data_IF_512930715899
#
_entry.id   IF_512930715899
#
_cell.length_a   1.000
_cell.length_b   1.000
_cell.length_c   1.000
_cell.angle_alpha   90.00
_cell.angle_beta   90.00
_cell.angle_gamma   90.00
#
_symmetry.space_group_name_H-M   'P 1'
#
loop_
_entity.id
_entity.type
_entity.pdbx_description
1 polymer ?
#
# COMPACT_ATOMS: atom_id res chain seq x y z
N UNK A 1 6.58 52.20 7.56
CA UNK A 1 7.37 50.81 6.83
C UNK A 1 6.88 49.79 7.72
N UNK A 2 6.94 49.79 9.19
CA UNK A 2 7.05 48.24 10.13
C UNK A 2 5.43 47.58 9.48
N UNK A 3 4.53 48.49 9.66
CA UNK A 3 3.34 47.51 9.72
C UNK A 3 3.36 46.91 8.11
N UNK A 4 3.93 47.09 7.56
CA UNK A 4 3.88 46.19 5.96
C UNK A 4 4.86 44.81 6.09
N UNK A 5 5.88 45.07 6.86
CA UNK A 5 6.68 44.04 6.79
C UNK A 5 5.98 43.06 7.72
N UNK A 6 5.10 42.93 8.71
CA UNK A 6 4.71 42.31 9.84
C UNK A 6 3.22 42.10 9.17
N UNK A 7 2.95 42.74 8.46
CA UNK A 7 1.44 41.47 7.17
C UNK A 7 2.58 40.56 6.33
N UNK A 8 3.43 41.13 5.73
CA UNK A 8 4.31 40.11 4.66
C UNK A 8 4.29 39.00 5.77
N UNK A 9 5.27 38.59 6.86
CA UNK A 9 5.23 37.51 7.43
C UNK A 9 4.09 36.53 7.96
N UNK A 10 3.37 37.20 8.79
CA UNK A 10 1.64 36.46 8.83
C UNK A 10 1.44 35.90 7.66
N UNK A 11 1.84 36.56 6.51
CA UNK A 11 1.00 36.07 5.30
C UNK A 11 1.80 34.65 5.14
N UNK A 12 3.13 34.77 5.36
CA UNK A 12 4.20 33.82 4.71
C UNK A 12 4.03 32.43 5.95
N UNK A 13 3.44 32.87 6.91
CA UNK A 13 3.26 31.64 7.98
C UNK A 13 2.24 31.15 7.65
N UNK A 14 0.78 31.91 7.18
CA UNK A 14 -0.16 30.82 6.83
C UNK A 14 -0.16 30.49 5.78
N UNK A 15 0.91 30.85 4.64
CA UNK A 15 0.69 30.16 3.34
C UNK A 15 1.61 28.86 3.91
N UNK A 16 2.79 28.88 4.79
CA UNK A 16 3.80 27.58 4.98
C UNK A 16 2.41 26.80 6.14
N UNK A 17 1.60 27.11 6.42
CA UNK A 17 0.85 26.22 7.24
C UNK A 17 -0.29 25.58 6.20
N UNK A 18 -0.47 26.27 5.26
CA UNK A 18 -2.01 26.08 3.78
C UNK A 18 -0.95 25.14 3.10
N UNK A 19 0.34 25.16 2.68
CA UNK A 19 1.14 24.15 1.59
C UNK A 19 1.35 22.95 2.71
N UNK A 20 1.59 22.64 4.11
CA UNK A 20 1.46 21.33 4.85
C UNK A 20 0.55 20.68 5.18
N UNK A 21 -0.89 21.48 5.20
CA UNK A 21 -2.20 20.60 5.34
C UNK A 21 -3.13 21.61 4.82
N UNK A 22 -3.44 20.77 3.55
CA UNK A 22 -4.63 21.18 2.87
C UNK A 22 -6.08 20.90 3.48
N UNK A 23 -5.99 20.80 4.48
CA UNK A 23 -6.93 20.31 5.32
C UNK A 23 -8.09 21.71 6.03
N UNK A 24 -8.50 22.31 5.26
CA UNK A 24 -9.59 22.99 5.40
C UNK A 24 -10.71 22.39 5.67
N UNK A 25 -11.18 21.72 6.70
CA UNK A 25 -12.38 21.04 7.03
C UNK A 25 -13.01 20.12 8.87
N UNK A 26 -13.64 19.66 9.11
CA UNK A 26 -13.36 18.69 10.30
C UNK A 26 -13.12 17.74 9.68
N UNK A 27 -12.73 16.57 10.73
CA UNK A 27 -13.00 15.23 10.70
C UNK A 27 -13.61 14.57 9.60
N UNK A 28 -14.53 14.93 9.36
CA UNK A 28 -15.27 14.04 8.78
C UNK A 28 -15.20 14.47 7.24
N UNK A 29 -14.72 15.76 6.84
CA UNK A 29 -14.44 16.24 5.55
C UNK A 29 -13.02 15.59 5.22
N UNK A 30 -12.33 15.54 6.20
CA UNK A 30 -11.20 15.16 5.99
C UNK A 30 -11.18 12.66 5.80
N UNK A 31 -12.06 12.49 6.57
CA UNK A 31 -12.46 11.14 6.16
C UNK A 31 -13.11 11.08 4.64
N UNK A 32 -14.30 11.64 4.14
CA UNK A 32 -14.71 11.76 3.34
C UNK A 32 -13.56 11.76 1.73
N UNK A 33 -12.52 13.11 1.85
CA UNK A 33 -11.36 13.40 0.98
C UNK A 33 -10.54 11.99 0.78
N UNK A 34 -10.14 11.11 2.01
CA UNK A 34 -9.60 9.97 2.00
C UNK A 34 -10.07 8.65 1.67
N UNK A 35 -11.01 9.09 1.28
CA UNK A 35 -12.32 7.98 0.84
C UNK A 35 -11.69 7.92 -0.83
N UNK A 36 -12.45 8.87 -1.22
CA UNK A 36 -12.49 9.25 -2.29
C UNK A 36 -11.12 9.37 -3.32
N UNK A 37 -9.84 9.56 -2.29
CA UNK A 37 -9.12 9.63 -2.86
C UNK A 37 -8.52 8.24 -3.27
N UNK A 38 -8.51 7.03 -1.88
CA UNK A 38 -8.51 5.84 -2.28
C UNK A 38 -9.39 5.48 -3.35
N UNK A 39 -10.48 5.66 -3.58
CA UNK A 39 -11.13 5.05 -4.98
C UNK A 39 -10.31 5.55 -6.20
N UNK A 40 -9.91 6.68 -6.01
CA UNK A 40 -9.07 7.48 -7.64
C UNK A 40 -7.26 7.04 -7.33
N UNK A 41 -6.82 6.42 -6.42
CA UNK A 41 -5.26 5.99 -6.26
C UNK A 41 -5.07 5.14 -6.89
N UNK A 42 -6.41 4.01 -6.75
CA UNK A 42 -6.61 2.38 -7.61
C UNK A 42 -6.07 2.40 -9.52
N UNK A 43 -6.11 3.48 -9.80
CA UNK A 43 -6.18 3.86 -11.11
C UNK A 43 -4.51 4.71 -11.42
N UNK A 44 -4.03 5.11 -10.93
CA UNK A 44 -2.72 5.46 -10.59
C UNK A 44 -0.90 5.36 -10.44
N UNK A 45 -0.09 5.74 -10.98
CA UNK A 45 1.21 5.25 -10.13
C UNK A 45 1.55 5.44 -8.80
N UNK A 46 2.07 4.12 -7.77
CA UNK A 46 1.60 4.26 -6.62
C UNK A 46 3.24 5.09 -5.78
N UNK A 47 4.13 5.37 -6.76
CA UNK A 47 5.21 6.12 -5.81
C UNK A 47 4.55 7.97 -5.49
N UNK A 48 3.68 8.51 -5.66
CA UNK A 48 3.57 9.67 -5.92
C UNK A 48 3.03 10.06 -4.87
N UNK A 49 2.87 9.18 -3.59
CA UNK A 49 1.60 9.61 -2.43
C UNK A 49 2.73 9.84 -1.24
N UNK A 50 2.48 10.79 -0.61
CA UNK A 50 3.44 11.49 0.22
C UNK A 50 2.76 11.71 1.71
N UNK A 51 1.80 11.54 2.02
CA UNK A 51 1.06 11.85 3.28
C UNK A 51 1.13 10.55 3.85
N UNK A 52 1.50 10.66 5.54
CA UNK A 52 1.70 9.38 6.31
C UNK A 52 0.76 8.76 6.58
N UNK A 53 -0.69 9.76 6.94
CA UNK A 53 -1.91 8.81 7.03
C UNK A 53 -2.63 8.11 6.14
N UNK A 54 -1.95 8.38 5.07
CA UNK A 54 -2.40 7.84 3.48
C UNK A 54 -1.27 6.27 3.56
N UNK A 55 -0.45 6.58 3.84
CA UNK A 55 0.79 5.35 4.16
C UNK A 55 0.30 4.43 5.19
N UNK A 56 -0.96 5.19 6.37
CA UNK A 56 -1.10 4.31 7.45
C UNK A 56 -2.48 3.18 7.47
N UNK A 57 -3.09 4.25 6.61
CA UNK A 57 -4.08 3.24 6.34
C UNK A 57 -3.91 2.13 4.91
N UNK A 58 -2.92 2.35 3.87
CA UNK A 58 -2.81 1.70 3.36
C UNK A 58 -2.11 -0.06 3.78
N UNK A 59 -1.08 0.58 4.63
CA UNK A 59 -0.64 -0.57 5.76
C UNK A 59 -1.77 -0.88 6.31
N UNK A 60 -2.84 -0.86 6.66
CA UNK A 60 -3.42 -1.95 7.65
C UNK A 60 -4.51 -2.46 6.24
N UNK A 61 -4.84 -1.93 5.31
CA UNK A 61 -5.50 -2.81 4.09
C UNK A 61 -4.73 -3.77 3.81
N UNK A 62 -3.09 -3.47 3.64
CA UNK A 62 -2.02 -4.47 3.02
C UNK A 62 -2.27 -5.86 4.18
N UNK A 63 -2.02 -5.35 5.40
CA UNK A 63 -2.16 -6.15 6.77
C UNK A 63 -3.40 -6.88 6.66
N UNK A 64 -4.41 -6.88 6.16
CA UNK A 64 -5.35 -7.22 6.71
C UNK A 64 -5.90 -8.41 5.29
N UNK A 65 -5.38 -8.11 4.39
CA UNK A 65 -5.45 -8.47 2.98
C UNK A 65 -4.25 -9.98 2.86
N UNK A 66 -3.08 -9.51 3.66
CA UNK A 66 -1.86 -10.45 3.88
C UNK A 66 -2.55 -11.68 4.83
N UNK A 67 -3.26 -11.60 6.24
CA UNK A 67 -4.07 -12.17 6.98
C UNK A 67 -4.77 -12.69 6.00
N UNK A 68 -6.19 -12.46 5.18
CA UNK A 68 -6.72 -13.15 4.64
C UNK A 68 -6.24 -14.21 3.83
N UNK A 69 -5.42 -13.79 3.13
CA UNK A 69 -4.03 -14.83 2.12
C UNK A 69 -3.65 -16.02 2.98
N UNK A 70 -2.93 -15.69 4.24
CA UNK A 70 -2.82 -16.52 4.67
C UNK A 70 -3.53 -17.57 5.77
N UNK A 71 -5.22 -17.57 5.93
CA UNK A 71 -5.98 -18.15 6.02
C UNK A 71 -6.63 -18.68 4.89
N UNK A 72 -6.57 -18.39 3.59
CA UNK A 72 -7.30 -19.28 2.71
C UNK A 72 -6.09 -20.07 2.41
N UNK A 73 -4.73 -19.65 2.55
CA UNK A 73 -4.03 -20.64 2.18
C UNK A 73 -3.66 -22.11 3.61
N UNK A 74 -4.05 -21.51 4.95
CA UNK A 74 -4.46 -22.14 5.75
C UNK A 74 -2.67 -22.05 6.56
N UNK A 75 -1.96 -21.18 6.30
CA UNK A 75 -0.67 -20.84 6.61
C UNK A 75 -0.20 -19.92 7.57
N UNK A 76 0.95 -20.06 8.54
CA UNK A 76 1.54 -18.93 9.03
C UNK A 76 2.66 -18.51 8.72
N UNK A 77 2.18 -17.07 9.07
CA UNK A 77 3.55 -15.95 8.52
C UNK A 77 4.64 -16.24 8.70
N UNK A 78 5.23 -16.77 10.24
CA UNK A 78 6.30 -17.60 10.32
C UNK A 78 6.79 -18.34 9.37
N UNK A 79 5.60 -19.08 8.73
CA UNK A 79 6.71 -20.32 7.35
C UNK A 79 6.57 -19.67 6.45
N UNK A 80 5.74 -18.98 6.03
CA UNK A 80 5.87 -17.94 4.52
C UNK A 80 7.14 -17.26 4.97
N UNK A 81 7.67 -16.98 5.87
CA UNK A 81 8.76 -15.66 6.41
C UNK A 81 9.86 -17.08 5.48
N UNK A 82 10.02 -18.03 6.18
CA UNK A 82 11.36 -18.94 6.01
C UNK A 82 11.04 -19.77 4.52
N UNK A 83 10.10 -19.56 3.56
CA UNK A 83 10.08 -20.12 2.73
C UNK A 83 11.41 -19.73 1.90
N UNK A 84 11.24 -20.24 0.71
CA UNK A 84 12.23 -20.01 -0.33
C UNK A 84 11.36 -18.55 -1.08
N UNK A 85 11.97 -17.79 -1.75
CA UNK A 85 10.71 -16.26 -2.85
C UNK A 85 10.37 -17.07 -3.99
N UNK A 86 10.81 -18.08 -4.40
CA UNK A 86 10.32 -19.08 -5.30
C UNK A 86 9.44 -19.68 -5.41
N UNK A 87 8.82 -19.69 -3.71
CA UNK A 87 7.80 -20.81 -3.86
C UNK A 87 6.61 -20.28 -4.48
N UNK A 88 5.82 -20.85 -4.83
CA UNK A 88 4.53 -20.86 -5.53
C UNK A 88 3.38 -19.82 -4.50
N UNK A 89 2.90 -20.41 -3.53
CA UNK A 89 2.22 -19.69 -2.21
C UNK A 89 2.97 -18.02 -1.73
N UNK A 90 3.77 -18.08 -1.31
CA UNK A 90 4.53 -17.13 -1.16
C UNK A 90 4.50 -15.68 -2.63
N UNK A 91 4.74 -16.63 -3.42
CA UNK A 91 4.86 -15.48 -4.83
C UNK A 91 3.09 -15.00 -5.04
N UNK A 92 2.10 -15.81 -4.89
CA UNK A 92 1.15 -15.78 -4.64
C UNK A 92 0.28 -14.54 -3.76
N UNK A 93 0.78 -14.59 -2.05
CA UNK A 93 0.33 -13.67 -1.57
C UNK A 93 1.36 -12.07 -1.64
N UNK A 94 2.62 -12.29 -2.05
CA UNK A 94 3.12 -10.77 -2.70
C UNK A 94 2.39 -10.49 -3.77
N UNK A 95 2.06 -11.23 -5.05
CA UNK A 95 0.72 -10.66 -5.54
C UNK A 95 -0.43 -9.96 -5.48
N UNK A 96 -0.93 -10.80 -4.64
CA UNK A 96 -2.53 -10.09 -4.11
C UNK A 96 -1.80 -8.63 -3.14
N UNK A 97 -0.82 -8.43 -2.29
CA UNK A 97 -0.17 -7.41 -1.98
C UNK A 97 -0.26 -6.23 -2.76
N UNK A 98 0.72 -6.69 -3.98
CA UNK A 98 1.20 -5.52 -4.62
C UNK A 98 0.30 -5.20 -5.71
N UNK A 99 -0.86 -6.12 -5.97
CA UNK A 99 -1.99 -5.72 -6.84
C UNK A 99 -3.16 -5.24 -6.57
N UNK A 100 -3.18 -4.87 -4.87
CA UNK A 100 -4.42 -5.10 -4.09
C UNK A 100 -4.32 -3.48 -3.14
N UNK A 101 -2.55 -2.89 -3.09
CA UNK A 101 -2.33 -2.48 -2.44
C UNK A 101 -1.24 -1.13 -2.95
N UNK A 102 -1.19 -0.02 -2.86
CA UNK A 102 0.26 0.36 -2.88
C UNK A 102 1.24 0.66 -1.89
N UNK A 103 1.02 0.04 -1.13
CA UNK A 103 2.53 -0.21 -0.21
C UNK A 103 3.73 -0.57 -0.66
N UNK A 104 4.87 0.27 0.00
CA UNK A 104 6.16 -0.03 -0.60
C UNK A 104 6.53 -0.96 -0.23
N UNK A 105 7.96 -1.47 -1.62
CA UNK A 105 8.14 -2.84 -2.08
C UNK A 105 8.82 -3.06 -0.45
N UNK A 106 9.52 -2.39 0.13
CA UNK A 106 10.32 -2.52 1.36
C UNK A 106 9.24 -2.93 2.25
N UNK A 107 8.70 -2.36 2.26
CA UNK A 107 7.50 -3.60 3.51
C UNK A 107 6.94 -4.51 3.19
N UNK A 108 6.93 -5.19 1.73
CA UNK A 108 6.57 -5.97 1.37
C UNK A 108 7.49 -7.32 1.40
N UNK A 109 8.64 -6.77 1.08
CA UNK A 109 10.11 -7.23 1.32
C UNK A 109 10.15 -8.13 2.75
N UNK A 110 10.02 -6.87 4.17
CA UNK A 110 10.50 -7.22 4.89
C UNK A 110 8.75 -8.07 6.02
N UNK A 111 7.87 -7.99 5.67
CA UNK A 111 6.74 -9.05 5.60
C UNK A 111 6.71 -10.34 5.24
N UNK A 112 7.40 -10.53 4.00
CA UNK A 112 6.86 -11.80 3.82
C UNK A 112 8.86 -12.35 3.25
N UNK A 113 9.76 -11.51 4.03
CA UNK A 113 11.22 -11.77 3.95
C UNK A 113 11.46 -11.92 2.89
N UNK A 114 11.89 -11.56 1.51
CA UNK A 114 11.82 -11.79 0.28
C UNK A 114 13.13 -11.77 0.05
N UNK A 115 14.02 -11.06 0.81
CA UNK A 115 15.47 -10.51 0.95
C UNK A 115 15.78 -9.24 -0.03
N UNK A 116 15.14 -9.41 -1.55
CA UNK A 116 15.67 -8.19 -2.25
C UNK A 116 14.03 -7.49 -3.17
N UNK A 117 14.27 -6.43 -3.66
CA UNK A 117 12.79 -5.83 -4.29
C UNK A 117 12.76 -6.49 -5.55
N UNK A 118 13.55 -6.92 -6.40
CA UNK A 118 13.83 -7.66 -7.43
C UNK A 118 12.79 -8.93 -7.52
N UNK A 119 12.80 -9.05 -6.40
CA UNK A 119 11.89 -11.00 -6.30
C UNK A 119 10.76 -10.48 -6.27
N UNK A 120 10.16 -8.99 -5.88
CA UNK A 120 8.74 -8.88 -5.98
C UNK A 120 8.16 -8.74 -7.48
N UNK A 121 8.84 -8.03 -8.44
CA UNK A 121 8.23 -8.10 -9.84
C UNK A 121 8.34 -9.51 -9.96
N UNK A 122 9.63 -10.04 -10.05
CA UNK A 122 9.64 -11.95 -10.30
C UNK A 122 8.49 -12.67 -9.62
N UNK A 123 8.02 -12.74 -8.53
CA UNK A 123 6.93 -13.04 -8.10
C UNK A 123 5.33 -12.54 -8.71
N UNK A 124 5.17 -11.12 -8.96
CA UNK A 124 4.16 -10.68 -10.28
C UNK A 124 4.44 -11.49 -11.22
N UNK A 125 5.31 -11.64 -12.10
CA UNK A 125 5.46 -12.34 -13.02
C UNK A 125 4.85 -12.80 -13.08
N UNK A 126 5.66 -14.17 -12.17
CA UNK A 126 5.11 -15.43 -12.17
C UNK A 126 3.65 -15.86 -11.90
N UNK A 127 2.97 -15.15 -11.12
CA UNK A 127 1.90 -15.54 -10.75
C UNK A 127 0.91 -15.05 -11.97
N UNK A 128 1.17 -13.87 -12.56
CA UNK A 128 0.81 -13.78 -14.15
C UNK A 128 0.67 -14.32 -15.11
N UNK A 129 2.09 -14.75 -15.11
CA UNK A 129 2.38 -15.87 -16.64
C UNK A 129 1.43 -17.27 -16.96
N UNK A 130 1.13 -17.31 -16.00
CA UNK A 130 0.55 -18.97 -16.14
C UNK A 130 0.81 -20.38 -15.93
N UNK A 131 0.96 -20.92 -14.98
CA UNK A 131 0.78 -22.24 -14.64
C UNK A 131 -0.37 -22.81 -13.92
N UNK A 132 -0.78 -24.20 -14.33
CA UNK A 132 -2.01 -24.59 -13.69
C UNK A 132 -2.02 -24.12 -12.49
N UNK A 133 -1.43 -24.60 -11.55
CA UNK A 133 -1.00 -24.42 -9.97
C UNK A 133 -0.78 -23.08 -9.36
N UNK A 134 -0.85 -22.33 -10.16
CA UNK A 134 -0.41 -20.62 -9.99
C UNK A 134 -1.69 -19.74 -10.77
N UNK A 135 -3.23 -20.75 -11.58
CA UNK A 135 -3.98 -19.88 -11.83
C UNK A 135 -4.93 -20.09 -10.54
N UNK A 136 -4.86 -21.33 -9.72
CA UNK A 136 -5.35 -21.97 -8.68
C UNK A 136 -5.24 -20.97 -7.54
N UNK A 137 -3.77 -20.31 -7.44
CA UNK A 137 -3.70 -19.51 -6.48
C UNK A 137 -4.03 -18.43 -6.60
N UNK A 138 -3.87 -17.92 -7.63
CA UNK A 138 -4.19 -16.49 -8.30
C UNK A 138 -5.98 -16.62 -7.70
N UNK A 139 -6.55 -17.47 -8.41
CA UNK A 139 -8.18 -17.45 -7.84
C UNK A 139 -8.73 -17.48 -6.75
N UNK A 140 -7.71 -18.36 -5.70
CA UNK A 140 -8.06 -18.11 -3.71
C UNK A 140 -7.30 -16.86 -3.57
N UNK A 141 -6.54 -16.01 -4.13
CA UNK A 141 -6.15 -14.78 -3.57
C UNK A 141 -6.94 -13.54 -4.30
N UNK A 142 -7.56 -13.68 -5.20
CA UNK A 142 -8.67 -12.84 -5.68
C UNK A 142 -10.01 -12.70 -5.15
N UNK A 143 -10.33 -13.76 -4.40
CA UNK A 143 -11.71 -14.05 -3.47
C UNK A 143 -11.14 -13.35 -2.11
N UNK A 144 -9.95 -13.47 -1.66
CA UNK A 144 -9.49 -12.17 -0.80
C UNK A 144 -9.47 -10.71 -0.53
N UNK A 145 -10.23 -10.29 -1.62
CA UNK A 145 -9.81 -9.20 -2.07
C UNK A 145 -11.40 -8.54 -1.65
N UNK A 146 -12.40 -9.23 -1.54
CA UNK A 146 -13.53 -8.69 -0.82
C UNK A 146 -13.29 -8.79 0.53
#
# INVERSE_FOLDING_TARGET
VRDVLDKSEVLSAEWKSIRRGWVLGGEDFREKMLERIGERMETRKRESYSGEEVKGQDRRRAEALLQNGLQALKVNLNDVRNWKSTDKRKQALTWLIRSSTPVSCEWICEQLNLGHRSNISRAVRAVDMRGNDRGRLKTIMLQCKD
#
